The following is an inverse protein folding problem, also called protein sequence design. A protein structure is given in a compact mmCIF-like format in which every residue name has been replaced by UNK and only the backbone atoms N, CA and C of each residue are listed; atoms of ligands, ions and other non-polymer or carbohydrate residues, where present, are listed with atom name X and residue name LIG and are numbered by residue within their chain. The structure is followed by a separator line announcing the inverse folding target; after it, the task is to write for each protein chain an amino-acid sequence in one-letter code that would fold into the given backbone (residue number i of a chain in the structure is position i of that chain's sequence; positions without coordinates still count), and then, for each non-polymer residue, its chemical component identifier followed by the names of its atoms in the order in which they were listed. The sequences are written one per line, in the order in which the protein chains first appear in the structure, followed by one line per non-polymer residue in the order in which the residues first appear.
data_IF_789296073121
#
_entry.id   IF_789296073121
#
_cell.length_a   1.000
_cell.length_b   1.000
_cell.length_c   1.000
_cell.angle_alpha   90.00
_cell.angle_beta   90.00
_cell.angle_gamma   90.00
#
_symmetry.space_group_name_H-M   'P 1'
#
loop_
_entity.id
_entity.type
_entity.pdbx_description
1 polymer ?
#
# COMPACT_ATOMS: atom_id res chain seq x y z
N UNK A 1 -67.82 -14.97 45.63
CA UNK A 1 -67.99 -13.82 44.37
C UNK A 1 -66.71 -13.54 44.03
N UNK A 2 -65.37 -14.27 43.07
CA UNK A 2 -64.31 -13.69 42.20
C UNK A 2 -64.62 -12.78 41.03
N UNK A 3 -63.63 -12.12 40.83
CA UNK A 3 -63.77 -11.32 39.52
C UNK A 3 -62.60 -12.16 38.33
N UNK A 4 -63.07 -12.29 37.13
CA UNK A 4 -62.64 -13.14 36.44
C UNK A 4 -61.50 -12.43 35.93
N UNK A 5 -59.81 -12.66 35.72
CA UNK A 5 -59.10 -12.31 34.73
C UNK A 5 -59.24 -12.34 33.45
N UNK A 6 -59.69 -11.31 32.61
CA UNK A 6 -59.46 -11.36 31.22
C UNK A 6 -57.49 -11.72 30.94
N UNK A 7 -57.21 -12.22 29.93
CA UNK A 7 -55.78 -12.26 29.36
C UNK A 7 -55.61 -11.00 28.11
N UNK A 8 -54.83 -10.35 28.50
CA UNK A 8 -54.54 -9.23 27.85
C UNK A 8 -53.12 -9.73 26.48
N UNK A 9 -53.51 -10.04 25.23
CA UNK A 9 -53.08 -10.15 24.27
C UNK A 9 -52.12 -9.26 23.55
N UNK A 10 -50.62 -9.33 23.82
CA UNK A 10 -49.66 -7.97 23.34
C UNK A 10 -49.32 -8.52 22.05
N UNK A 11 -49.46 -7.44 21.21
CA UNK A 11 -49.37 -7.44 19.93
C UNK A 11 -47.97 -7.27 19.64
N UNK A 12 -46.94 -8.31 19.51
CA UNK A 12 -45.90 -7.60 18.78
C UNK A 12 -45.52 -7.08 17.61
N UNK A 13 -45.78 -5.85 17.45
CA UNK A 13 -45.40 -5.38 15.96
C UNK A 13 -44.00 -5.46 15.67
N UNK A 14 -43.79 -6.28 14.45
CA UNK A 14 -42.42 -6.75 14.44
C UNK A 14 -42.14 -5.07 13.00
N UNK A 15 -41.52 -4.53 13.75
CA UNK A 15 -40.73 -3.35 12.74
C UNK A 15 -39.94 -4.05 11.69
N UNK A 16 -40.14 -4.18 10.44
CA UNK A 16 -39.48 -4.98 9.27
C UNK A 16 -38.81 -3.33 8.80
N UNK A 17 -36.92 -3.16 9.60
CA UNK A 17 -36.24 -2.43 8.85
C UNK A 17 -35.46 -2.75 7.43
N UNK A 18 -36.39 -1.95 6.46
CA UNK A 18 -35.98 -2.27 5.24
C UNK A 18 -35.25 -1.32 5.09
N UNK A 19 -33.57 -2.16 4.53
CA UNK A 19 -33.04 -1.85 4.11
C UNK A 19 -32.82 -1.20 2.67
N UNK A 20 -32.92 0.36 2.65
CA UNK A 20 -32.93 1.07 1.21
C UNK A 20 -31.18 1.00 1.34
N UNK A 21 -31.21 0.05 -0.14
CA UNK A 21 -30.01 0.34 -1.07
C UNK A 21 -30.01 1.64 -1.86
N UNK A 22 -29.68 2.45 -1.04
CA UNK A 22 -29.10 4.08 -2.49
C UNK A 22 -28.74 3.23 -3.10
N UNK A 23 -29.02 3.27 -4.06
CA UNK A 23 -27.64 2.87 -5.56
C UNK A 23 -27.43 4.49 -5.78
N UNK A 24 -25.93 3.91 -5.33
CA UNK A 24 -24.98 5.31 -5.17
C UNK A 24 -24.81 5.42 -6.74
N UNK A 25 -25.39 6.89 -7.71
CA UNK A 25 -24.79 6.58 -8.52
C UNK A 25 -23.85 6.62 -8.48
N UNK A 26 -22.97 6.27 -9.86
CA UNK A 26 -21.45 6.16 -10.16
C UNK A 26 -20.98 7.65 -10.15
N UNK A 27 -20.37 7.97 -9.07
CA UNK A 27 -19.74 9.54 -9.28
C UNK A 27 -18.78 9.75 -9.79
N UNK A 28 -18.59 10.79 -10.90
CA UNK A 28 -17.19 10.44 -11.79
C UNK A 28 -16.64 10.95 -10.67
N UNK A 29 -15.70 10.20 -10.66
CA UNK A 29 -14.22 10.25 -9.88
C UNK A 29 -13.16 11.22 -10.42
N UNK A 30 -13.96 11.51 -11.96
CA UNK A 30 -13.12 12.43 -13.02
C UNK A 30 -13.35 14.13 -12.67
N UNK A 31 -14.47 14.36 -12.16
CA UNK A 31 -15.25 15.34 -12.30
C UNK A 31 -14.63 16.60 -11.61
N UNK A 32 -13.43 16.14 -10.80
CA UNK A 32 -12.29 17.20 -10.07
C UNK A 32 -11.72 17.53 -11.11
N UNK A 33 -11.58 19.09 -11.47
CA UNK A 33 -10.46 19.50 -12.06
C UNK A 33 -8.88 19.26 -12.00
N UNK A 34 -7.95 18.97 -12.64
CA UNK A 34 -6.65 18.76 -12.21
C UNK A 34 -5.92 19.99 -11.98
N UNK A 35 -5.68 20.21 -10.64
CA UNK A 35 -4.62 20.85 -10.05
C UNK A 35 -3.23 21.63 -11.02
N UNK A 36 -2.78 20.90 -12.02
CA UNK A 36 -1.61 20.64 -13.17
C UNK A 36 -2.34 21.54 -13.95
N UNK A 37 -3.68 21.30 -14.19
CA UNK A 37 -4.35 22.17 -15.53
C UNK A 37 -4.18 24.03 -15.59
N UNK A 38 -3.67 24.59 -13.97
CA UNK A 38 -3.44 25.80 -14.26
C UNK A 38 -1.87 25.99 -14.46
N UNK A 39 -1.52 25.05 -15.09
CA UNK A 39 0.26 25.13 -15.76
C UNK A 39 -0.10 24.26 -16.80
N UNK A 40 -0.54 24.18 -17.90
CA UNK A 40 -0.92 23.56 -18.71
C UNK A 40 -0.11 22.08 -19.03
N UNK A 41 0.01 21.67 -17.80
CA UNK A 41 0.10 20.34 -17.24
C UNK A 41 -0.52 19.09 -18.20
N UNK A 42 0.09 18.36 -19.23
CA UNK A 42 -0.33 17.89 -20.38
C UNK A 42 0.38 16.08 -20.09
N UNK A 43 -0.60 14.97 -20.63
CA UNK A 43 -0.06 13.80 -20.35
C UNK A 43 1.05 13.59 -21.51
N UNK A 44 1.88 12.53 -21.58
CA UNK A 44 3.32 12.33 -22.30
C UNK A 44 2.36 11.62 -23.09
N UNK A 45 1.34 10.93 -23.36
CA UNK A 45 0.50 9.78 -23.96
C UNK A 45 -1.07 9.60 -23.44
N UNK A 46 -1.66 9.40 -24.38
CA UNK A 46 -3.31 8.32 -24.09
C UNK A 46 -3.57 8.25 -23.18
N UNK A 47 -4.31 7.97 -22.55
CA UNK A 47 -4.94 7.51 -21.20
C UNK A 47 -3.79 7.30 -19.88
N UNK A 48 -3.10 8.36 -20.18
CA UNK A 48 -1.87 8.37 -18.91
C UNK A 48 -2.24 8.82 -17.65
N UNK A 49 -3.35 9.66 -17.92
CA UNK A 49 -4.31 9.97 -16.01
C UNK A 49 -5.81 10.09 -16.91
N UNK A 50 -6.88 9.76 -16.35
CA UNK A 50 -8.49 9.98 -16.42
C UNK A 50 -8.78 8.23 -17.47
N UNK A 51 -8.22 7.51 -17.31
CA UNK A 51 -8.67 6.22 -18.45
C UNK A 51 -10.33 5.90 -18.51
N UNK A 52 -10.68 5.82 -19.46
CA UNK A 52 -12.10 5.72 -19.71
C UNK A 52 -12.54 5.00 -18.46
N UNK A 53 -13.60 5.32 -17.48
CA UNK A 53 -14.50 4.51 -16.71
C UNK A 53 -14.51 3.29 -17.04
N UNK A 54 -14.15 2.69 -16.12
CA UNK A 54 -15.01 0.66 -16.17
C UNK A 54 -16.24 0.95 -15.25
N UNK A 55 -17.08 -0.33 -15.52
CA UNK A 55 -18.27 -0.41 -15.24
C UNK A 55 -17.64 -0.76 -13.53
N UNK A 56 -18.54 -0.33 -12.59
CA UNK A 56 -17.95 -0.81 -11.06
C UNK A 56 -18.86 -1.25 -10.42
N UNK A 57 -20.55 -1.69 -11.34
CA UNK A 57 -21.97 -2.30 -11.07
C UNK A 57 -21.80 -3.52 -10.28
N UNK A 58 -20.60 -4.19 -10.09
CA UNK A 58 -20.53 -5.50 -9.47
C UNK A 58 -20.93 -4.91 -7.83
N UNK A 59 -22.17 -5.74 -7.40
CA UNK A 59 -22.30 -5.73 -6.00
C UNK A 59 -21.73 -6.30 -5.02
N UNK A 60 -20.98 -5.80 -3.89
CA UNK A 60 -20.02 -6.25 -2.87
C UNK A 60 -20.51 -6.84 -1.80
N UNK A 61 -20.21 -7.42 -0.83
CA UNK A 61 -20.36 -7.72 0.58
C UNK A 61 -19.13 -7.73 1.20
N UNK A 62 -19.49 -6.77 1.96
CA UNK A 62 -18.28 -5.90 2.98
C UNK A 62 -18.20 -6.83 4.41
N UNK A 63 -17.33 -7.76 4.81
CA UNK A 63 -17.37 -8.61 6.28
C UNK A 63 -16.16 -7.85 7.26
N UNK A 64 -16.55 -7.45 8.09
CA UNK A 64 -15.39 -6.70 8.78
C UNK A 64 -15.06 -8.30 9.87
N UNK A 65 -13.80 -8.53 9.66
CA UNK A 65 -13.25 -9.57 10.02
C UNK A 65 -13.04 -9.60 11.90
N UNK A 66 -12.12 -7.92 11.86
CA UNK A 66 -11.57 -7.76 13.40
C UNK A 66 -11.62 -5.85 13.46
N UNK A 67 -11.92 -5.73 14.25
CA UNK A 67 -11.95 -4.59 14.59
C UNK A 67 -10.81 -4.22 15.87
N UNK A 68 -10.32 -2.89 16.06
CA UNK A 68 -8.91 -2.73 17.27
C UNK A 68 -7.70 -2.64 16.81
N UNK A 69 -6.82 -2.62 15.42
CA UNK A 69 -6.24 -2.51 14.81
C UNK A 69 -5.77 -1.16 15.35
N UNK A 70 -4.73 -0.59 15.54
CA UNK A 70 -4.04 0.98 15.55
C UNK A 70 -3.34 0.68 14.41
N UNK A 71 -3.81 2.22 13.59
CA UNK A 71 -3.21 2.10 13.07
C UNK A 71 -2.35 1.12 11.57
N UNK A 72 -2.86 0.13 11.20
CA UNK A 72 -2.62 -0.88 10.69
C UNK A 72 -1.65 -0.49 9.06
N UNK A 73 -0.80 -1.00 8.82
CA UNK A 73 0.03 -0.73 7.84
C UNK A 73 0.17 -1.80 6.60
N UNK A 74 1.05 -2.38 7.08
CA UNK A 74 0.78 -3.85 6.08
C UNK A 74 0.35 -5.05 6.39
N UNK A 75 -0.05 -6.22 5.66
CA UNK A 75 -0.93 -6.98 6.19
C UNK A 75 -0.26 -8.85 4.75
N UNK A 76 -0.35 -9.69 5.47
CA UNK A 76 0.23 -10.73 4.83
C UNK A 76 -0.52 -12.16 4.89
N UNK A 77 -1.44 -12.79 4.33
CA UNK A 77 -1.93 -14.62 4.68
C UNK A 77 -0.75 -15.45 4.75
N UNK A 78 -1.31 -16.00 5.92
CA UNK A 78 -0.32 -16.62 6.32
C UNK A 78 -1.04 -18.46 5.76
N UNK A 79 0.17 -19.19 5.96
CA UNK A 79 -0.67 -20.74 4.78
C UNK A 79 -1.55 -21.28 5.40
N UNK A 80 -2.07 -21.54 6.82
CA UNK A 80 -2.79 -21.45 8.03
C UNK A 80 -4.05 -20.69 7.84
N UNK A 81 -4.03 -19.87 6.93
CA UNK A 81 -5.27 -18.90 6.30
C UNK A 81 -5.27 -17.48 7.89
N UNK A 82 -4.64 -17.39 8.93
CA UNK A 82 -4.41 -16.57 9.48
C UNK A 82 -3.63 -15.10 8.82
N UNK A 83 -4.07 -14.08 8.86
CA UNK A 83 -3.42 -12.79 8.90
C UNK A 83 -2.61 -12.25 10.29
N UNK A 84 -1.10 -12.14 9.40
CA UNK A 84 -0.23 -11.36 9.99
C UNK A 84 0.04 -9.82 9.46
N UNK A 85 -0.62 -9.07 10.39
CA UNK A 85 -0.75 -7.63 10.72
C UNK A 85 0.35 -6.64 11.27
N UNK A 86 0.81 -5.40 10.66
CA UNK A 86 1.77 -5.02 11.34
C UNK A 86 0.75 -3.28 11.53
N UNK A 87 0.80 -2.96 12.74
CA UNK A 87 0.31 -1.54 13.66
C UNK A 87 1.48 -0.57 14.05
N UNK A 88 0.96 0.56 13.10
CA UNK A 88 2.34 1.70 12.86
C UNK A 88 2.96 1.74 14.57
N UNK A 89 2.13 1.72 15.88
CA UNK A 89 3.36 1.82 17.33
C UNK A 89 4.15 0.88 17.59
N UNK A 90 4.47 0.24 16.45
CA UNK A 90 5.62 -0.97 16.53
C UNK A 90 5.06 -2.27 17.55
N UNK A 91 3.60 -2.76 16.97
CA UNK A 91 3.32 -3.94 17.11
C UNK A 91 3.15 -4.60 15.79
N UNK A 92 2.65 -6.32 15.93
CA UNK A 92 2.61 -6.96 14.45
C UNK A 92 1.74 -7.53 15.44
N UNK A 93 0.83 -8.12 15.03
CA UNK A 93 -0.48 -9.15 15.53
C UNK A 93 -1.23 -10.22 14.34
N UNK A 94 -1.47 -11.29 14.65
CA UNK A 94 -2.10 -12.18 14.17
C UNK A 94 -3.67 -12.26 14.34
N UNK A 95 -4.38 -11.86 13.47
CA UNK A 95 -5.85 -11.98 13.21
C UNK A 95 -6.18 -13.31 12.52
N UNK A 96 -6.89 -14.15 13.68
CA UNK A 96 -6.71 -16.02 12.89
C UNK A 96 -8.19 -15.61 11.95
N UNK A 97 -8.18 -16.95 10.91
CA UNK A 97 -9.03 -17.02 9.92
C UNK A 97 -10.66 -16.72 10.63
N UNK A 98 -10.93 -16.90 11.98
CA UNK A 98 -12.21 -16.67 12.44
C UNK A 98 -12.52 -15.19 13.23
N UNK A 99 -11.37 -14.07 12.74
CA UNK A 99 -11.59 -12.93 13.23
C UNK A 99 -10.96 -12.84 14.55
N UNK A 100 -10.02 -13.83 15.45
CA UNK A 100 -9.84 -13.27 16.18
C UNK A 100 -8.48 -12.65 16.53
N UNK A 101 -8.34 -11.11 17.63
CA UNK A 101 -7.01 -10.62 17.36
C UNK A 101 -6.00 -10.96 18.37
N UNK A 102 -5.13 -11.41 17.94
CA UNK A 102 -4.43 -11.93 18.99
C UNK A 102 -3.64 -10.92 19.99
N UNK A 103 -2.69 -11.16 21.42
CA UNK A 103 -1.83 -10.51 21.43
C UNK A 103 -0.86 -9.84 21.08
N UNK A 104 -0.34 -9.13 20.94
CA UNK A 104 0.99 -8.58 20.15
C UNK A 104 2.08 -9.35 20.13
N UNK A 105 3.06 -9.89 19.23
CA UNK A 105 3.76 -10.51 18.85
C UNK A 105 5.33 -9.56 19.59
N UNK A 106 5.88 -10.59 20.41
CA UNK A 106 6.96 -9.90 21.16
C UNK A 106 8.41 -10.12 20.57
N UNK A 107 9.25 -9.65 20.59
CA UNK A 107 10.59 -9.54 19.64
C UNK A 107 10.62 -8.60 19.10
N UNK A 108 9.98 -7.93 18.43
CA UNK A 108 10.39 -6.46 17.69
C UNK A 108 11.18 -5.32 17.98
N UNK A 109 11.82 -4.72 16.95
CA UNK A 109 12.83 -3.87 17.24
C UNK A 109 12.17 -2.58 17.93
N UNK A 110 12.29 -1.80 18.53
CA UNK A 110 11.98 -0.10 19.03
C UNK A 110 12.04 0.08 17.52
N UNK A 111 10.96 1.30 17.47
CA UNK A 111 10.31 1.78 16.39
C UNK A 111 10.35 3.39 16.36
N UNK A 112 10.54 4.47 15.70
CA UNK A 112 10.25 5.40 15.77
C UNK A 112 9.12 5.67 14.85
N UNK A 113 7.52 5.82 16.29
CA UNK A 113 6.03 5.85 15.75
C UNK A 113 5.82 7.45 15.51
N UNK A 114 6.94 8.44 15.44
CA UNK A 114 6.35 10.00 15.00
C UNK A 114 5.56 10.04 13.67
N UNK A 115 4.12 10.66 13.99
CA UNK A 115 3.58 11.13 12.60
C UNK A 115 3.27 9.81 11.61
N UNK A 116 4.27 9.66 10.29
CA UNK A 116 4.62 8.25 9.82
C UNK A 116 5.14 7.81 9.94
N UNK A 117 5.82 7.70 10.82
CA UNK A 117 6.97 6.36 11.14
C UNK A 117 6.76 5.32 11.77
N UNK A 118 6.99 4.60 12.58
CA UNK A 118 6.53 3.43 13.19
C UNK A 118 6.83 1.91 12.27
N UNK A 119 5.87 0.71 12.61
CA UNK A 119 6.46 -0.18 11.78
C UNK A 119 5.57 -0.33 10.95
N UNK A 120 5.65 -0.71 9.60
CA UNK A 120 5.19 -0.34 8.36
C UNK A 120 5.12 -1.70 7.74
N UNK A 121 5.76 -2.76 6.60
CA UNK A 121 5.00 -3.49 5.47
C UNK A 121 5.73 -4.73 6.26
N UNK A 122 5.11 -5.97 6.09
CA UNK A 122 5.34 -7.12 6.39
C UNK A 122 4.92 -7.80 5.24
N UNK A 123 5.88 -8.89 5.00
CA UNK A 123 5.70 -10.22 3.84
C UNK A 123 6.67 -11.31 4.60
N UNK A 124 6.04 -12.15 3.96
CA UNK A 124 6.65 -13.57 3.89
C UNK A 124 6.95 -14.27 2.51
N UNK A 125 7.77 -15.24 2.21
CA UNK A 125 7.89 -16.03 1.04
C UNK A 125 6.92 -17.31 0.99
N UNK A 126 7.18 -17.79 0.04
CA UNK A 126 6.52 -18.88 -0.57
C UNK A 126 6.79 -20.24 0.38
N UNK A 127 7.67 -20.46 0.84
CA UNK A 127 8.47 -21.23 2.01
C UNK A 127 7.90 -21.08 3.24
N UNK A 128 7.55 -19.97 3.51
CA UNK A 128 7.24 -19.63 4.86
C UNK A 128 6.65 -20.83 5.92
N UNK A 129 5.80 -21.79 4.94
CA UNK A 129 5.89 -23.24 6.15
C UNK A 129 6.58 -23.99 6.69
N UNK A 130 7.98 -23.74 5.20
CA UNK A 130 8.79 -24.81 6.30
C UNK A 130 9.94 -23.78 7.10
N UNK A 131 10.07 -22.18 6.47
CA UNK A 131 11.15 -21.37 7.41
C UNK A 131 10.47 -20.52 8.55
N UNK A 132 8.97 -20.44 8.47
CA UNK A 132 8.40 -19.67 9.56
C UNK A 132 8.77 -18.06 9.33
N UNK A 133 9.76 -17.77 7.73
CA UNK A 133 10.87 -16.70 7.97
C UNK A 133 9.90 -15.57 7.70
N UNK A 134 9.49 -14.18 8.60
CA UNK A 134 8.73 -13.00 8.41
C UNK A 134 10.13 -11.57 7.49
N UNK A 135 9.67 -10.62 6.85
CA UNK A 135 10.13 -10.02 6.37
C UNK A 135 9.39 -8.07 7.23
N UNK A 136 9.81 -7.38 7.09
CA UNK A 136 9.43 -6.23 8.16
C UNK A 136 10.40 -4.83 7.28
N UNK A 137 9.49 -3.74 7.50
CA UNK A 137 10.47 -2.31 7.23
C UNK A 137 9.70 -1.71 8.62
N UNK A 138 10.57 -0.48 9.12
CA UNK A 138 10.48 -0.14 10.28
C UNK A 138 11.04 1.52 10.13
N UNK A 139 10.45 2.57 10.66
CA UNK A 139 11.27 3.55 11.64
C UNK A 139 12.05 3.53 12.35
N UNK A 140 13.25 2.97 12.21
CA UNK A 140 14.28 2.47 12.88
C UNK A 140 14.91 4.25 13.29
N UNK A 141 14.64 4.20 14.59
CA UNK A 141 15.54 5.37 15.83
C UNK A 141 16.91 5.44 15.31
N UNK A 142 17.64 6.49 15.54
CA UNK A 142 19.29 6.46 14.68
C UNK A 142 20.01 7.81 16.04
N UNK A 143 19.17 8.12 17.05
CA UNK A 143 19.78 9.32 17.57
C UNK A 143 19.36 10.85 17.41
N UNK A 144 19.47 11.40 18.16
CA UNK A 144 19.37 12.74 17.91
C UNK A 144 18.29 13.34 17.19
N UNK A 145 17.10 12.91 17.16
CA UNK A 145 16.14 13.06 16.06
C UNK A 145 15.78 12.34 14.76
N UNK A 146 17.02 11.73 14.81
CA UNK A 146 17.33 11.42 13.23
C UNK A 146 16.53 9.81 13.56
N UNK A 147 15.91 9.68 12.04
CA UNK A 147 15.41 7.90 11.77
C UNK A 147 16.14 7.50 10.28
N UNK A 148 15.80 6.49 9.91
CA UNK A 148 15.95 5.73 8.54
C UNK A 148 15.05 4.55 8.74
N UNK A 149 14.19 4.10 7.43
CA UNK A 149 14.06 3.23 7.40
C UNK A 149 14.82 1.77 6.72
N UNK A 150 14.13 1.36 8.14
CA UNK A 150 15.48 -0.60 7.90
C UNK A 150 14.27 -2.01 7.72
N UNK A 151 15.42 -2.42 6.99
CA UNK A 151 14.51 -3.42 6.88
C UNK A 151 15.11 -4.73 7.98
N UNK A 152 13.98 -5.59 8.14
CA UNK A 152 14.83 -6.76 9.51
C UNK A 152 14.24 -7.99 8.78
N UNK A 153 14.36 -9.30 9.53
CA UNK A 153 13.93 -10.25 9.39
C UNK A 153 14.22 -11.25 10.58
N UNK A 154 13.14 -11.89 10.62
CA UNK A 154 13.26 -13.07 12.00
C UNK A 154 12.36 -14.23 11.38
N UNK A 155 12.23 -15.25 12.60
CA UNK A 155 11.52 -16.00 12.64
C UNK A 155 10.05 -16.42 13.29
N UNK A 156 9.26 -16.35 12.93
CA UNK A 156 7.67 -16.49 13.38
C UNK A 156 7.50 -17.63 14.41
N UNK A 157 7.75 -17.70 15.84
CA UNK A 157 7.27 -19.00 16.84
C UNK A 157 6.96 -20.00 16.27
N UNK A 158 6.33 -21.53 16.59
CA UNK A 158 5.19 -21.88 16.22
C UNK A 158 4.00 -21.42 16.58
N UNK A 159 3.83 -21.39 17.87
CA UNK A 159 2.68 -20.39 18.53
C UNK A 159 2.07 -18.73 18.28
N UNK A 160 2.83 -18.64 17.05
CA UNK A 160 2.99 -17.69 16.73
C UNK A 160 3.04 -16.18 17.78
N UNK A 161 3.56 -16.34 19.28
CA UNK A 161 3.48 -15.27 20.31
C UNK A 161 4.59 -14.60 20.18
N UNK A 162 6.34 -15.03 19.74
CA UNK A 162 7.36 -14.28 19.57
C UNK A 162 8.45 -14.19 17.78
N UNK A 163 8.37 -13.10 18.20
CA UNK A 163 9.93 -13.40 16.85
C UNK A 163 11.18 -13.41 17.10
N UNK A 164 11.82 -14.47 16.70
CA UNK A 164 12.97 -15.10 16.99
C UNK A 164 13.86 -14.95 15.82
N UNK A 165 15.01 -14.98 16.62
CA UNK A 165 16.27 -15.00 15.11
C UNK A 165 16.31 -13.76 14.40
N UNK A 166 15.72 -11.98 15.03
CA UNK A 166 15.45 -10.78 14.68
C UNK A 166 16.92 -10.75 14.46
N UNK A 167 16.99 -10.18 13.03
CA UNK A 167 18.38 -9.44 12.12
C UNK A 167 17.72 -8.45 11.65
N UNK A 168 18.47 -7.39 11.82
CA UNK A 168 18.51 -5.42 10.77
C UNK A 168 19.39 -6.40 9.58
N UNK A 169 18.56 -6.30 8.38
CA UNK A 169 19.82 -6.92 7.27
C UNK A 169 19.98 -5.75 6.52
N UNK A 170 19.32 -4.67 6.92
CA UNK A 170 19.48 -3.22 5.94
C UNK A 170 19.05 -2.04 6.31
N UNK A 171 19.45 -0.45 5.95
CA UNK A 171 19.02 0.62 6.18
C UNK A 171 19.40 1.53 5.17
N UNK A 172 18.35 2.18 5.53
CA UNK A 172 18.27 3.72 4.21
C UNK A 172 19.55 4.75 4.92
N UNK A 173 19.98 5.41 4.08
CA UNK A 173 20.99 5.86 4.26
C UNK A 173 21.46 7.28 2.96
N UNK A 174 21.39 8.55 3.63
CA UNK A 174 22.31 8.90 4.98
C UNK A 174 20.50 8.91 5.93
N UNK A 175 20.74 8.88 7.42
CA UNK A 175 19.68 8.92 8.72
C UNK A 175 19.35 10.19 8.39
N UNK A 176 18.00 10.74 8.46
CA UNK A 176 17.65 12.40 8.46
C UNK A 176 16.76 12.38 9.87
N UNK A 177 16.11 13.62 10.02
CA UNK A 177 15.40 14.33 11.22
C UNK A 177 14.21 14.44 10.37
N UNK A 178 13.35 13.88 10.17
CA UNK A 178 11.84 13.73 9.77
C UNK A 178 11.21 12.51 9.92
N UNK A 179 10.08 12.94 10.43
CA UNK A 179 8.83 11.99 10.53
C UNK A 179 8.34 11.58 9.17
N UNK A 180 8.77 11.59 8.08
CA UNK A 180 7.59 11.85 6.71
C UNK A 180 7.93 11.27 5.85
N UNK A 181 7.61 10.36 4.65
CA UNK A 181 8.50 9.79 3.65
C UNK A 181 9.39 8.67 3.80
N UNK A 182 8.75 7.89 4.57
CA UNK A 182 9.44 5.99 4.81
C UNK A 182 9.44 5.36 3.37
N UNK A 183 8.53 5.24 2.51
CA UNK A 183 8.38 4.52 1.73
C UNK A 183 7.79 3.10 2.75
N UNK A 184 8.93 2.20 2.41
CA UNK A 184 8.74 1.06 2.90
C UNK A 184 8.15 -0.18 2.30
N UNK A 185 7.62 -0.49 1.18
CA UNK A 185 7.27 -1.55 0.68
C UNK A 185 8.35 -2.49 0.35
N UNK A 186 7.82 -3.55 0.80
CA UNK A 186 8.33 -5.18 0.14
C UNK A 186 7.85 -5.49 -0.56
N UNK A 187 8.66 -6.25 -1.52
CA UNK A 187 8.10 -7.47 -2.44
C UNK A 187 9.10 -8.37 -2.87
N UNK A 188 9.35 -9.80 -2.78
CA UNK A 188 9.86 -10.82 -3.42
C UNK A 188 9.92 -10.85 -4.96
N UNK A 189 10.94 -10.90 -5.10
CA UNK A 189 11.21 -11.13 -6.58
C UNK A 189 10.81 -12.80 -7.08
N UNK A 190 10.79 -13.49 -6.31
CA UNK A 190 11.12 -15.13 -6.22
C UNK A 190 12.29 -15.85 -6.65
N UNK A 191 13.37 -15.26 -6.78
CA UNK A 191 14.60 -15.31 -6.79
C UNK A 191 15.34 -15.02 -5.26
N UNK A 192 15.36 -15.13 -4.68
CA UNK A 192 15.84 -15.15 -3.40
C UNK A 192 16.45 -13.74 -2.85
N UNK A 193 15.62 -12.48 -3.58
CA UNK A 193 15.96 -10.99 -3.48
C UNK A 193 14.89 -10.38 -2.84
N UNK A 194 14.83 -9.20 -2.21
CA UNK A 194 13.37 -8.15 -2.41
C UNK A 194 13.98 -6.95 -2.54
N UNK A 195 12.98 -6.43 -3.29
CA UNK A 195 12.72 -5.06 -3.37
C UNK A 195 12.21 -4.18 -2.37
N UNK A 196 12.76 -3.04 -2.16
CA UNK A 196 12.52 -1.98 -0.88
C UNK A 196 12.13 -0.93 -1.80
N UNK A 197 10.66 -0.08 -1.85
CA UNK A 197 10.56 1.28 -2.06
C UNK A 197 10.79 1.84 -1.07
N UNK A 198 11.49 2.92 -1.04
CA UNK A 198 11.72 3.80 -0.45
C UNK A 198 11.58 5.41 -0.76
N UNK A 199 11.13 6.09 0.73
CA UNK A 199 10.34 7.75 0.87
C UNK A 199 11.77 8.44 0.61
N UNK A 200 12.04 10.28 0.10
CA UNK A 200 12.50 10.72 0.31
C UNK A 200 12.77 11.87 1.30
N UNK A 201 12.06 11.56 2.41
CA UNK A 201 12.05 12.59 3.60
C UNK A 201 11.10 13.25 4.01
N UNK A 202 10.52 13.68 2.40
CA UNK A 202 9.63 15.07 2.23
C UNK A 202 10.68 16.97 2.35
N UNK A 203 11.02 16.63 2.96
CA UNK A 203 11.94 18.05 3.47
C UNK A 203 12.45 18.54 1.90
N UNK A 204 12.82 19.56 1.76
CA UNK A 204 13.51 20.26 0.68
C UNK A 204 14.21 19.97 0.53
N UNK A 205 15.60 19.82 1.53
CA UNK A 205 17.03 19.44 1.30
C UNK A 205 17.26 17.80 1.07
N UNK A 206 16.04 17.18 1.85
CA UNK A 206 16.16 15.13 1.56
C UNK A 206 15.83 14.88 0.43
N UNK A 207 15.15 15.66 0.08
CA UNK A 207 14.64 15.21 -1.60
C UNK A 207 15.29 15.42 -2.57
N UNK A 208 16.10 16.38 -2.60
CA UNK A 208 17.23 16.25 -3.86
C UNK A 208 18.38 14.98 -3.65
N UNK A 209 18.06 13.93 -2.69
CA UNK A 209 18.98 12.92 -2.68
C UNK A 209 18.32 11.83 -3.51
N UNK A 210 16.83 11.76 -4.32
CA UNK A 210 16.27 11.11 -4.85
C UNK A 210 16.94 10.46 -6.12
N UNK A 211 17.96 12.10 -6.51
CA UNK A 211 18.89 12.36 -7.86
C UNK A 211 19.80 11.46 -7.43
N UNK A 212 20.43 11.87 -6.25
CA UNK A 212 21.85 11.39 -5.99
C UNK A 212 22.23 9.99 -5.72
N UNK A 213 23.38 9.53 -6.43
CA UNK A 213 23.38 8.31 -6.92
C UNK A 213 24.27 7.41 -5.30
N UNK A 214 24.62 8.50 -4.64
CA UNK A 214 25.59 7.88 -3.34
C UNK A 214 24.52 7.72 -1.74
N UNK A 215 22.93 8.05 -2.13
CA UNK A 215 21.99 7.80 -1.06
C UNK A 215 21.12 7.14 -1.51
N UNK A 216 19.96 6.41 -0.63
CA UNK A 216 19.06 5.41 -0.98
C UNK A 216 17.73 6.26 -0.51
N UNK A 217 17.70 7.51 -0.25
CA UNK A 217 16.25 8.35 0.13
C UNK A 217 15.82 8.63 -1.74
N UNK A 218 15.06 8.15 -1.61
CA UNK A 218 13.65 8.06 -2.91
C UNK A 218 14.44 7.62 -4.06
N UNK A 219 14.48 5.76 -3.25
CA UNK A 219 14.79 4.84 -4.30
C UNK A 219 14.41 3.77 -3.90
N UNK A 220 14.42 2.79 -5.01
CA UNK A 220 14.08 1.08 -5.21
C UNK A 220 15.56 0.91 -5.13
N UNK A 221 15.47 0.02 -3.97
CA UNK A 221 16.42 -1.02 -3.79
C UNK A 221 16.44 -2.55 -3.78
N UNK A 222 17.63 -3.18 -4.65
CA UNK A 222 16.89 -4.66 -4.43
C UNK A 222 18.50 -5.38 -3.35
N UNK A 223 17.83 -6.14 -2.66
CA UNK A 223 18.95 -6.76 -1.99
C UNK A 223 18.60 -8.44 -1.67
N UNK A 224 19.78 -9.41 -1.32
CA UNK A 224 19.56 -10.46 -0.68
C UNK A 224 18.35 -10.43 0.73
N UNK A 225 17.89 -11.36 0.29
CA UNK A 225 16.52 -11.66 1.58
C UNK A 225 16.61 -12.07 2.73
N UNK A 226 18.37 -12.71 2.89
CA UNK A 226 18.62 -13.76 4.05
C UNK A 226 19.59 -12.50 5.16
N UNK A 227 20.34 -11.53 4.16
CA UNK A 227 21.61 -11.56 5.10
C UNK A 227 21.26 -9.82 4.38
N UNK A 228 20.77 -9.51 3.37
CA UNK A 228 21.07 -7.53 2.92
C UNK A 228 21.70 -7.39 2.05
N UNK A 229 22.63 -8.47 1.74
CA UNK A 229 23.90 -8.49 0.09
C UNK A 229 23.43 -7.27 -0.71
N UNK A 230 23.63 -6.56 -1.23
CA UNK A 230 23.52 -5.67 -2.63
C UNK A 230 23.57 -6.48 -3.59
N UNK A 231 21.64 -6.26 -4.49
CA UNK A 231 21.96 -6.89 -5.88
C UNK A 231 21.12 -6.35 -6.75
N UNK A 232 21.20 -4.91 -6.29
CA UNK A 232 20.87 -3.98 -7.51
C UNK A 232 21.25 -3.72 -8.72
N UNK A 233 21.03 -3.17 -9.43
CA UNK A 233 20.93 -2.84 -11.05
C UNK A 233 22.64 -2.84 -11.75
N UNK A 234 23.31 -2.25 -11.34
CA UNK A 234 24.79 -1.88 -11.39
C UNK A 234 24.94 -0.85 -12.24
N UNK A 235 24.25 0.48 -11.84
CA UNK A 235 24.02 1.53 -12.41
C UNK A 235 25.37 2.09 -12.00
N UNK A 236 26.48 2.66 -12.66
CA UNK A 236 27.77 3.34 -12.82
C UNK A 236 27.77 4.34 -12.12
N UNK A 237 28.54 4.70 -11.00
CA UNK A 237 28.75 5.19 -9.72
C UNK A 237 27.65 5.31 -8.75
N UNK A 238 26.73 4.14 -8.77
CA UNK A 238 25.31 4.59 -7.73
C UNK A 238 25.83 3.00 -6.67
N UNK A 239 25.26 3.99 -5.28
CA UNK A 239 25.51 2.56 -4.34
C UNK A 239 25.04 1.13 -5.02
N UNK A 240 25.57 0.07 -4.58
CA UNK A 240 25.46 -1.55 -5.43
C UNK A 240 24.01 -2.02 -4.90
N UNK A 241 22.75 -1.49 -3.94
CA UNK A 241 21.71 -2.08 -3.81
C UNK A 241 20.90 -1.22 -4.93
N UNK A 242 21.50 -0.28 -5.29
CA UNK A 242 20.11 0.41 -5.93
C UNK A 242 19.23 -0.17 -7.41
N UNK A 243 17.96 -0.28 -7.63
CA UNK A 243 18.04 -0.57 -8.64
C UNK A 243 17.07 0.71 -9.61
N UNK A 244 16.50 1.46 -8.72
CA UNK A 244 16.31 2.30 -9.80
C UNK A 244 15.81 3.74 -9.28
N UNK A 245 16.05 5.41 -9.37
CA UNK A 245 16.32 6.24 -8.74
C UNK A 245 14.73 7.48 -8.46
N UNK A 246 14.88 8.53 -8.30
CA UNK A 246 13.98 9.48 -8.12
C UNK A 246 12.43 9.52 -8.39
N UNK A 247 12.52 8.66 -6.93
CA UNK A 247 10.97 8.20 -6.44
C UNK A 247 10.73 9.27 -5.04
N UNK A 248 9.48 9.39 -4.89
CA UNK A 248 9.32 10.48 -4.21
C UNK A 248 9.05 9.75 -2.74
N UNK A 249 7.67 8.95 -2.72
CA UNK A 249 7.36 8.05 -1.29
C UNK A 249 6.37 6.90 -1.76
N UNK A 250 7.14 5.69 -2.01
CA UNK A 250 6.54 4.27 -2.52
C UNK A 250 5.50 3.98 -1.52
N UNK A 251 4.39 3.41 -1.88
CA UNK A 251 3.40 3.05 -0.91
C UNK A 251 2.52 1.86 -1.21
N UNK A 252 2.77 1.18 -2.18
CA UNK A 252 2.23 -0.15 -3.01
C UNK A 252 3.44 -0.55 -3.70
N UNK A 253 3.44 -1.81 -4.09
CA UNK A 253 4.39 -2.59 -4.89
C UNK A 253 3.99 -3.90 -5.33
N UNK A 254 3.90 -4.56 -6.26
CA UNK A 254 3.54 -5.90 -6.84
C UNK A 254 4.51 -6.44 -7.86
N UNK A 255 4.41 -7.71 -7.83
CA UNK A 255 5.31 -8.44 -9.68
C UNK A 255 3.91 -8.48 -10.12
N UNK A 256 4.02 -7.84 -10.98
CA UNK A 256 2.87 -7.92 -12.16
C UNK A 256 2.96 -9.54 -12.63
N UNK A 257 1.63 -10.05 -13.48
CA UNK A 257 1.25 -11.03 -13.81
C UNK A 257 2.17 -11.14 -14.89
N UNK A 258 3.23 -10.74 -15.71
CA UNK A 258 4.44 -10.81 -16.44
C UNK A 258 5.84 -10.97 -15.65
N UNK A 259 5.76 -11.02 -14.28
CA UNK A 259 6.90 -10.97 -13.52
C UNK A 259 7.56 -9.47 -13.43
N UNK A 260 7.10 -8.45 -14.07
CA UNK A 260 8.21 -7.19 -13.79
C UNK A 260 7.45 -6.35 -12.81
N UNK A 261 8.43 -5.55 -11.92
CA UNK A 261 8.27 -4.85 -10.78
C UNK A 261 7.54 -3.66 -10.93
N UNK A 262 6.27 -3.57 -10.51
CA UNK A 262 5.46 -2.70 -10.24
C UNK A 262 5.41 -1.88 -8.65
N UNK A 263 5.01 -0.52 -8.96
CA UNK A 263 5.03 0.21 -7.80
C UNK A 263 4.31 1.63 -7.72
N UNK A 264 3.60 2.14 -6.85
CA UNK A 264 2.88 3.31 -6.49
C UNK A 264 3.41 4.34 -5.83
N UNK A 265 3.20 5.32 -5.95
CA UNK A 265 3.77 6.52 -4.73
C UNK A 265 2.92 7.80 -5.11
N UNK A 266 3.42 8.17 -3.84
CA UNK A 266 2.45 9.75 -3.33
C UNK A 266 3.20 10.85 -4.66
N UNK A 267 2.50 11.66 -5.10
CA UNK A 267 3.02 12.93 -5.55
C UNK A 267 2.94 13.48 -4.24
N UNK A 268 2.86 15.37 -4.97
CA UNK A 268 2.56 16.43 -4.39
C UNK A 268 1.15 16.54 -3.86
N UNK A 269 0.77 18.01 -4.42
CA UNK A 269 -0.48 17.97 -4.72
C UNK A 269 -0.72 17.77 -5.79
N UNK A 270 -1.59 16.32 -5.93
CA UNK A 270 -1.98 15.64 -7.07
C UNK A 270 -0.77 14.96 -7.14
N UNK A 271 -0.78 14.57 -8.45
CA UNK A 271 0.79 13.42 -9.34
C UNK A 271 0.99 12.39 -8.53
N UNK A 272 0.18 11.93 -7.74
CA UNK A 272 0.32 10.02 -7.47
C UNK A 272 0.77 9.21 -8.52
N UNK A 273 1.49 7.94 -8.77
CA UNK A 273 1.53 7.79 -9.79
C UNK A 273 1.80 5.93 -9.73
N UNK A 274 1.08 5.58 -10.67
CA UNK A 274 1.81 3.99 -10.99
C UNK A 274 2.98 4.09 -11.99
N UNK A 275 3.73 2.95 -11.96
CA UNK A 275 5.34 3.38 -12.00
C UNK A 275 5.45 1.53 -12.40
N UNK A 276 5.77 1.29 -13.50
CA UNK A 276 6.63 0.47 -14.37
C UNK A 276 7.91 0.43 -14.01
N UNK A 277 8.76 -0.95 -13.12
CA UNK A 277 9.90 -0.55 -12.63
C UNK A 277 11.26 -1.00 -13.57
N UNK A 278 12.06 -0.49 -14.15
CA UNK A 278 13.16 -0.34 -15.08
C UNK A 278 14.47 -0.60 -14.45
N UNK A 279 15.34 -1.72 -14.28
CA UNK A 279 16.51 -1.69 -13.43
C UNK A 279 17.34 -0.55 -14.49
N UNK A 280 18.13 0.33 -13.17
CA UNK A 280 18.81 1.74 -13.73
C UNK A 280 18.03 2.80 -14.43
N UNK A 281 16.78 2.68 -14.04
CA UNK A 281 15.65 3.75 -14.27
C UNK A 281 16.04 5.10 -13.18
N UNK A 282 15.53 6.16 -13.97
CA UNK A 282 15.25 7.31 -13.45
C UNK A 282 13.87 7.66 -13.50
N UNK A 283 13.39 7.63 -12.16
CA UNK A 283 11.40 8.51 -12.33
C UNK A 283 11.08 9.84 -12.25
N UNK A 284 12.27 10.45 -12.01
CA UNK A 284 12.45 12.18 -12.06
C UNK A 284 12.41 12.83 -11.07
N UNK A 285 11.84 12.28 -9.73
CA UNK A 285 11.93 13.25 -8.78
C UNK A 285 12.65 13.54 -8.11
N UNK A 286 12.93 14.72 -7.75
CA UNK A 286 12.06 15.99 -7.77
C UNK A 286 11.69 16.87 -8.84
N UNK A 287 12.63 16.80 -9.82
CA UNK A 287 12.80 17.07 -11.24
C UNK A 287 11.75 17.51 -11.98
N UNK A 288 10.88 16.10 -12.00
CA UNK A 288 9.84 15.37 -12.98
C UNK A 288 8.22 15.81 -11.59
N UNK A 289 7.30 15.63 -11.81
CA UNK A 289 6.10 15.42 -11.40
C UNK A 289 4.45 15.73 -12.10
N UNK A 290 3.75 15.16 -11.64
CA UNK A 290 2.36 15.90 -12.38
C UNK A 290 1.86 16.39 -11.26
N UNK A 291 2.17 16.43 -10.08
CA UNK A 291 1.70 17.57 -9.10
C UNK A 291 1.98 18.75 -8.90
N UNK A 292 1.34 19.74 -7.89
CA UNK A 292 1.72 20.93 -7.76
C UNK A 292 2.61 21.19 -6.22
N UNK A 293 3.28 22.31 -5.72
CA UNK A 293 3.24 22.43 -4.48
C UNK A 293 2.32 22.67 -3.87
N UNK A 294 2.03 22.53 -2.40
CA UNK A 294 0.74 22.73 -1.39
C UNK A 294 0.51 23.79 -1.42
N UNK A 295 1.27 24.83 -1.48
CA UNK A 295 0.98 26.58 -1.97
C UNK A 295 0.49 27.37 -3.02
N UNK A 296 0.43 25.98 -3.67
CA UNK A 296 -0.16 25.92 -5.37
C UNK A 296 0.85 26.53 -6.10
N UNK A 297 2.22 26.76 -5.49
CA UNK A 297 2.74 26.86 -7.04
C UNK A 297 3.33 25.95 -7.76
N UNK A 298 3.87 26.00 -9.48
CA UNK A 298 4.62 24.83 -10.27
C UNK A 298 5.73 24.34 -9.32
N UNK A 299 5.63 23.21 -9.85
CA UNK A 299 6.55 22.53 -9.40
C UNK A 299 7.72 21.37 -10.42
N UNK A 300 8.39 21.47 -10.95
CA UNK A 300 9.22 20.75 -11.51
C UNK A 300 8.72 20.90 -13.20
N UNK A 301 8.84 20.08 -13.79
CA UNK A 301 8.53 19.76 -15.44
C UNK A 301 7.22 18.08 -15.41
N UNK A 302 6.94 18.17 -15.93
CA UNK A 302 6.07 16.86 -16.14
C UNK A 302 6.58 15.99 -17.42
N UNK A 303 7.70 16.23 -18.05
CA UNK A 303 8.41 15.07 -18.55
C UNK A 303 10.30 16.48 -19.44
N UNK A 304 11.17 15.64 -18.67
CA UNK A 304 12.50 15.51 -18.74
C UNK A 304 13.31 14.23 -19.75
N UNK A 305 14.06 14.65 -20.54
CA UNK A 305 14.92 13.78 -21.16
C UNK A 305 15.95 12.44 -19.93
N UNK A 306 15.97 11.55 -20.33
CA UNK A 306 16.23 10.67 -19.72
C UNK A 306 15.58 10.32 -18.18
N UNK A 307 14.25 10.18 -17.92
CA UNK A 307 13.92 9.70 -17.00
C UNK A 307 12.28 9.26 -17.92
N UNK A 308 11.85 8.60 -16.83
CA UNK A 308 11.00 7.33 -17.23
C UNK A 308 9.32 7.91 -16.85
N UNK A 309 8.34 8.41 -17.90
CA UNK A 309 7.15 8.48 -17.44
C UNK A 309 6.75 7.26 -16.30
N UNK A 310 5.55 8.20 -15.01
CA UNK A 310 4.60 6.68 -14.88
C UNK A 310 3.56 6.03 -16.23
N UNK A 311 3.14 5.25 -15.83
CA UNK A 311 2.04 4.50 -16.94
C UNK A 311 1.14 5.36 -16.32
N UNK A 312 0.24 5.62 -15.13
CA UNK A 312 -0.44 6.36 -15.07
C UNK A 312 -0.26 7.27 -13.44
N UNK A 313 -1.03 8.15 -13.62
CA UNK A 313 -1.24 9.19 -12.59
C UNK A 313 -2.31 9.93 -12.28
N UNK A 314 -2.44 10.43 -11.07
CA UNK A 314 -3.94 11.01 -10.74
C UNK A 314 -3.45 12.55 -10.24
N UNK A 315 -4.71 13.42 -10.88
CA UNK A 315 -4.72 14.88 -10.17
C UNK A 315 -6.16 15.08 -10.31
N UNK A 316 -6.85 14.95 -8.97
CA UNK A 316 -6.40 15.15 -7.75
C UNK A 316 -6.00 13.49 -7.01
N UNK A 317 -4.63 13.75 -6.62
CA UNK A 317 -4.29 12.53 -5.42
C UNK A 317 -5.47 12.09 -5.35
N UNK A 318 -6.00 10.21 -5.20
CA UNK A 318 -6.23 9.30 -4.08
C UNK A 318 -5.46 8.95 -2.93
N UNK A 319 -4.42 9.31 -2.67
CA UNK A 319 -3.23 9.00 -1.98
C UNK A 319 -3.50 7.83 -1.78
N UNK A 320 -2.02 6.90 -2.91
CA UNK A 320 -2.58 5.98 -3.09
C UNK A 320 -1.27 5.05 -1.98
N UNK A 321 -1.53 3.44 -1.85
CA UNK A 321 -1.72 2.74 -0.79
C UNK A 321 -1.16 1.08 -1.26
N UNK A 322 -1.75 0.54 -0.74
CA UNK A 322 -1.10 -1.16 -1.25
C UNK A 322 -1.49 -1.41 -2.37
N UNK A 323 -0.56 -2.28 -3.25
CA UNK A 323 -1.10 -2.51 -4.78
C UNK A 323 -0.85 -4.29 -4.62
N UNK A 324 -2.30 -4.40 -6.06
CA UNK A 324 -1.48 -6.48 -5.92
C UNK A 324 -1.93 -6.51 -7.22
N UNK A 325 -1.78 -7.47 -8.05
CA UNK A 325 -2.69 -7.85 -9.12
C UNK A 325 -3.39 -8.85 -8.52
N UNK A 326 -4.56 -9.06 -9.27
CA UNK A 326 -5.97 -9.99 -8.83
C UNK A 326 -5.37 -11.20 -9.25
N UNK A 327 -5.49 -12.20 -9.27
CA UNK A 327 -5.13 -13.82 -9.55
C UNK A 327 -6.03 -14.59 -8.89
N UNK A 328 -7.07 -14.10 -8.07
CA UNK A 328 -7.86 -15.25 -7.41
C UNK A 328 -9.73 -15.74 -8.81
N UNK A 329 -9.84 -16.63 -8.04
CA UNK A 329 -11.24 -16.84 -9.17
C UNK A 329 -12.26 -16.33 -8.46
N UNK A 330 -12.36 -15.59 -7.33
CA UNK A 330 -14.02 -15.57 -7.06
C UNK A 330 -14.04 -14.06 -7.68
N UNK A 331 -13.17 -12.91 -8.45
CA UNK A 331 -13.64 -11.96 -9.33
C UNK A 331 -13.30 -12.45 -10.72
N UNK A 332 -13.86 -13.37 -11.57
CA UNK A 332 -13.32 -13.76 -13.19
C UNK A 332 -12.89 -12.58 -14.01
N UNK A 333 -13.78 -11.16 -13.77
CA UNK A 333 -13.60 -10.23 -14.50
C UNK A 333 -12.41 -9.00 -14.19
N UNK A 334 -11.47 -9.42 -12.52
CA UNK A 334 -10.73 -9.41 -12.36
C UNK A 334 -9.20 -9.67 -12.66
N UNK A 335 -9.00 -10.78 -13.22
CA UNK A 335 -7.87 -11.35 -13.44
C UNK A 335 -6.86 -10.72 -14.08
N UNK A 336 -5.82 -11.04 -13.45
CA UNK A 336 -4.65 -9.98 -14.22
C UNK A 336 -4.58 -8.27 -13.92
N UNK A 337 -5.77 -7.89 -13.35
CA UNK A 337 -5.91 -6.31 -13.03
C UNK A 337 -5.16 -5.93 -12.09
N UNK A 338 -4.45 -4.23 -11.91
CA UNK A 338 -4.10 -3.80 -10.44
C UNK A 338 -5.02 -3.52 -9.83
N UNK A 339 -5.12 -3.78 -8.39
CA UNK A 339 -5.72 -2.90 -7.79
C UNK A 339 -5.30 -2.39 -6.43
N UNK A 340 -5.19 -0.84 -6.24
CA UNK A 340 -4.77 -0.09 -5.19
C UNK A 340 -5.67 0.71 -4.51
N UNK A 341 -5.34 0.48 -2.62
CA UNK A 341 -5.84 1.36 -1.87
C UNK A 341 -5.77 2.64 -2.11
N UNK A 342 -6.60 3.17 -1.96
CA UNK A 342 -6.85 4.79 -1.97
C UNK A 342 -7.05 5.46 -0.26
N UNK A 343 -6.28 5.94 0.17
CA UNK A 343 -6.36 6.94 1.50
C UNK A 343 -7.17 7.84 1.85
N UNK A 344 -6.61 8.36 0.59
CA UNK A 344 -7.99 9.67 0.34
C UNK A 344 -9.35 9.62 -0.02
N UNK A 345 -9.26 8.77 -1.18
CA UNK A 345 -10.30 8.71 -2.06
C UNK A 345 -11.26 7.48 -1.07
N UNK A 346 -10.33 6.88 -0.19
CA UNK A 346 -11.41 5.81 0.72
C UNK A 346 -12.26 4.93 -0.30
N UNK A 347 -11.08 3.70 -0.89
CA UNK A 347 -11.87 2.91 -2.10
C UNK A 347 -10.98 2.24 -2.47
N UNK A 348 -11.12 1.20 -3.31
CA UNK A 348 -10.08 0.36 -4.30
C UNK A 348 -10.38 0.82 -5.29
N UNK A 349 -8.93 1.16 -5.83
CA UNK A 349 -8.81 1.93 -7.61
C UNK A 349 -8.95 0.35 -8.37
N UNK A 350 -9.21 -0.16 -8.85
CA UNK A 350 -8.98 -1.03 -9.87
C UNK A 350 -8.60 -0.48 -11.66
N UNK A 351 -7.57 -1.12 -12.17
CA UNK A 351 -6.92 -0.58 -13.21
C UNK A 351 -6.82 -1.90 -14.58
N UNK A 352 -7.38 -1.92 -15.60
CA UNK A 352 -7.01 -2.73 -16.57
C UNK A 352 -6.14 -2.50 -17.54
N UNK A 353 -5.09 -3.21 -17.65
CA UNK A 353 -3.59 -2.98 -17.94
C UNK A 353 -3.62 -3.72 -18.92
N UNK A 354 -3.11 -3.27 -20.38
CA UNK A 354 -2.74 -4.03 -21.87
C UNK A 354 -1.33 -2.92 -22.26
N UNK A 355 -0.40 -4.28 -22.67
CA UNK A 355 0.83 -3.40 -23.11
C UNK A 355 1.33 -2.26 -22.61
N UNK A 356 1.56 -2.81 -21.10
CA UNK A 356 1.79 -1.80 -20.11
C UNK A 356 1.25 -0.59 -20.37
N UNK A 357 0.09 -0.04 -20.55
CA UNK A 357 -1.09 0.81 -20.77
C UNK A 357 -1.99 0.50 -20.06
N UNK A 358 -2.80 1.87 -18.97
CA UNK A 358 -3.68 1.66 -18.25
C UNK A 358 -4.94 2.01 -19.69
N UNK A 359 -6.29 1.10 -19.57
CA UNK A 359 -6.76 1.34 -20.78
C UNK A 359 -8.51 1.49 -20.06
N UNK A 360 -8.41 1.32 -18.57
CA UNK A 360 -9.99 1.65 -17.70
C UNK A 360 -9.25 2.00 -16.43
N UNK A 361 -10.08 2.58 -15.74
CA UNK A 361 -10.21 2.69 -13.82
C UNK A 361 -11.47 2.65 -13.71
N UNK A 362 -11.93 1.49 -12.49
CA UNK A 362 -13.37 1.70 -12.04
C UNK A 362 -12.44 1.77 -10.18
N UNK A 363 -13.71 2.08 -9.32
CA UNK A 363 -13.55 2.42 -8.41
C UNK A 363 -15.01 1.54 -7.04
N UNK A 364 -14.33 0.60 -6.32
CA UNK A 364 -14.75 0.02 -5.37
C UNK A 364 -14.92 -0.01 -4.21
N UNK A 365 -16.22 -0.37 -3.65
CA UNK A 365 -16.26 -0.28 -2.19
C UNK A 365 -15.78 0.96 -1.53
N UNK A 366 -16.07 2.27 -2.19
CA UNK A 366 -16.47 3.76 -1.93
C UNK A 366 -16.83 4.07 -0.18
N UNK A 367 -16.03 5.06 0.45
CA UNK A 367 -16.38 4.90 1.62
C UNK A 367 -16.35 4.10 2.51
N UNK A 368 -15.06 3.06 2.23
CA UNK A 368 -14.86 2.04 3.43
C UNK A 368 -13.95 2.62 4.67
N UNK A 369 -13.47 3.86 4.42
CA UNK A 369 -12.25 4.56 5.14
C UNK A 369 -10.98 4.23 4.48
N UNK A 370 -9.88 4.81 4.84
CA UNK A 370 -8.63 5.04 4.08
C UNK A 370 -8.28 3.44 4.10
N UNK A 371 -7.95 3.04 2.68
CA UNK A 371 -7.41 1.55 2.53
C UNK A 371 -5.84 1.95 2.49
N UNK A 372 -5.42 0.90 3.15
CA UNK A 372 -3.94 1.34 3.85
C UNK A 372 -3.43 0.02 2.55
N UNK A 373 -3.44 -0.92 3.14
CA UNK A 373 -3.67 -2.37 2.35
C UNK A 373 -4.09 -3.45 2.13
N UNK A 374 -3.97 -3.86 0.98
CA UNK A 374 -5.49 -4.78 0.04
C UNK A 374 -4.28 -6.41 0.11
N UNK A 375 -4.71 -7.24 0.09
CA UNK A 375 -4.58 -8.70 -0.75
C UNK A 375 -5.19 -9.27 -1.13
N UNK A 376 -5.04 -10.78 -2.15
CA UNK A 376 -6.01 -11.76 -2.70
C UNK A 376 -5.60 -13.03 -1.46
N UNK A 377 -6.92 -13.19 -1.06
CA UNK A 377 -6.65 -14.78 -0.07
C UNK A 377 -6.68 -15.66 -1.16
N UNK A 378 -6.21 -16.84 -0.14
CA UNK A 378 -6.21 -17.89 -1.13
C UNK A 378 -7.56 -18.54 -1.69
N UNK A 379 -8.65 -18.07 -1.24
CA UNK A 379 -10.08 -18.38 -1.74
C UNK A 379 -10.45 -17.54 -2.97
N UNK A 380 -9.78 -16.52 -3.07
CA UNK A 380 -10.08 -15.05 -4.28
C UNK A 380 -10.87 -14.04 -3.92
N UNK A 381 -11.19 -14.11 -2.38
CA UNK A 381 -11.70 -12.92 -1.40
C UNK A 381 -10.51 -11.64 -1.78
N UNK A 382 -10.65 -10.44 -1.97
CA UNK A 382 -9.93 -9.08 -1.67
C UNK A 382 -10.35 -9.22 0.10
N UNK A 383 -8.91 -8.66 0.44
CA UNK A 383 -9.06 -8.83 2.19
C UNK A 383 -8.24 -7.09 2.21
N UNK A 384 -8.46 -6.13 3.20
CA UNK A 384 -8.05 -5.31 3.30
C UNK A 384 -7.89 -4.72 4.61
N UNK A 385 -6.93 -3.75 4.82
CA UNK A 385 -6.86 -2.98 5.92
C UNK A 385 -6.85 -1.53 6.17
N UNK A 386 -7.98 -0.70 7.00
CA UNK A 386 -7.99 0.46 7.35
C UNK A 386 -7.19 1.20 7.79
N UNK A 387 -6.37 2.08 7.56
CA UNK A 387 -5.69 3.33 8.60
C UNK A 387 -6.83 4.22 9.20
N UNK A 388 -6.67 3.35 10.61
CA UNK A 388 -7.21 4.44 11.26
C UNK A 388 -7.01 3.94 13.20
N UNK A 389 -7.21 5.05 14.36
CA UNK A 389 -6.95 4.47 15.47
C UNK A 389 -7.60 3.05 16.25
N UNK A 390 -8.94 2.91 15.23
CA UNK A 390 -9.65 1.83 15.35
C UNK A 390 -9.86 0.99 13.86
N UNK A 391 -8.50 0.79 13.40
CA UNK A 391 -8.40 0.01 12.43
C UNK A 391 -8.83 -1.68 12.18
N UNK A 392 -9.48 -1.84 10.88
CA UNK A 392 -10.43 -2.74 10.37
C UNK A 392 -9.51 -3.78 9.67
N UNK A 393 -9.76 -4.85 9.79
CA UNK A 393 -10.03 -5.97 8.82
C UNK A 393 -10.80 -6.47 7.96
N UNK A 394 -11.23 -5.96 6.36
CA UNK A 394 -12.26 -6.42 5.83
C UNK A 394 -12.15 -7.01 4.78
N UNK A 395 -12.62 -8.11 4.92
CA UNK A 395 -13.16 -8.90 3.78
C UNK A 395 -14.09 -8.99 2.72
N UNK A 396 -13.76 -8.46 1.46
CA UNK A 396 -14.71 -8.38 0.13
C UNK A 396 -14.89 -9.61 -0.67
N UNK A 397 -16.40 -9.77 -0.64
CA UNK A 397 -16.52 -10.74 -1.84
C UNK A 397 -18.15 -10.37 -2.79
N UNK A 398 -18.32 -11.20 -3.66
CA UNK A 398 -19.26 -10.63 -4.45
C UNK A 398 -20.56 -10.78 -3.93
N UNK A 399 -21.65 -10.18 -4.02
CA UNK A 399 -22.78 -10.53 -3.12
C UNK A 399 -23.40 -11.83 -3.93
N UNK A 400 -23.82 -12.48 -3.42
CA UNK A 400 -24.35 -13.98 -3.77
C UNK A 400 -25.77 -13.78 -4.45
#
# INVERSE_FOLDING_TARGET
MSPSRRPTTSLITLAATGLLATLASAQDFNATPPHGAAYNQTPAFENQTRAPVMSGDLALTQTVLVEGLEHPWGLVQLPDGNWLVTERPGRMRIVSAGGQLSDPVEGLPEVDNRDQGGLHDVSVADDFAETRRVWWTYAEPRGDGKNATAVATGILSEDGTRMEDVQRIWQQQPAWESTKHFGARIVHDGEGHIFVGLGERSDPEPRQYAQDPQATLGKIIRIDAVDGTPAGAGIDGALPEIWSTGHRNIQGAAMGPDGQLWMSEHGPKGGDELNLIKAGGNYGWPLVTYGIDYSGAEMGVTQQEGTIQPVYYWDPSPALSGLVFYDGEMFPDWQGQALLGGLQSQDVIRLAIEDDRVTGEARHVRGIGRVRDLEVADDGALVLITDHENGQLVRITPEG
#
